data_IF_309723212469
#
_entry.id   IF_309723212469
#
_cell.length_a   1.000
_cell.length_b   1.000
_cell.length_c   1.000
_cell.angle_alpha   90.00
_cell.angle_beta   90.00
_cell.angle_gamma   90.00
#
_symmetry.space_group_name_H-M   'P 1'
#
loop_
_entity.id
_entity.type
_entity.pdbx_description
1 polymer ?
#
# COMPACT_ATOMS: atom_id res chain seq x y z
N UNK A 1 35.31 10.07 -2.74
CA UNK A 1 35.92 11.29 -3.61
C UNK A 1 35.69 10.80 -4.88
N UNK A 2 35.15 11.95 -5.52
CA UNK A 2 34.50 12.02 -7.06
C UNK A 2 35.41 12.09 -8.20
N UNK A 3 36.03 10.81 -8.68
CA UNK A 3 37.00 11.04 -9.73
C UNK A 3 35.95 10.93 -11.21
N UNK A 4 37.09 11.29 -12.24
CA UNK A 4 36.50 11.13 -14.11
C UNK A 4 37.79 10.36 -14.36
N UNK A 5 37.03 9.28 -15.63
CA UNK A 5 37.94 8.30 -16.32
C UNK A 5 36.95 8.21 -17.47
N UNK A 6 37.39 7.03 -18.27
CA UNK A 6 37.25 6.77 -19.75
C UNK A 6 36.28 5.34 -19.89
N UNK A 7 35.48 5.11 -20.36
CA UNK A 7 35.09 3.82 -20.17
C UNK A 7 35.97 3.03 -21.40
N UNK A 8 36.29 2.19 -21.24
CA UNK A 8 37.43 1.37 -22.04
C UNK A 8 37.19 0.13 -22.61
N UNK A 9 36.15 -0.75 -22.07
CA UNK A 9 35.80 -1.75 -22.01
C UNK A 9 34.06 -1.92 -21.26
N UNK A 10 33.35 -2.40 -22.53
CA UNK A 10 31.81 -2.74 -21.52
C UNK A 10 31.62 -3.83 -22.49
N UNK A 11 30.81 -4.61 -22.23
CA UNK A 11 30.11 -5.94 -22.39
C UNK A 11 28.59 -5.78 -22.33
N UNK A 12 27.62 -5.29 -23.11
CA UNK A 12 26.41 -4.89 -23.24
C UNK A 12 25.69 -6.31 -22.98
N UNK A 13 25.90 -7.80 -23.15
CA UNK A 13 24.95 -8.58 -22.98
C UNK A 13 24.95 -8.93 -21.00
N UNK A 14 25.84 -8.66 -20.31
CA UNK A 14 26.44 -9.19 -19.44
C UNK A 14 26.14 -7.75 -18.08
N UNK A 15 26.47 -6.51 -18.97
CA UNK A 15 25.47 -4.89 -18.33
C UNK A 15 26.95 -4.63 -17.31
N UNK A 16 28.21 -4.93 -18.00
CA UNK A 16 29.41 -4.71 -16.79
C UNK A 16 30.27 -4.04 -17.84
N UNK A 17 31.84 -2.94 -17.55
CA UNK A 17 32.25 -2.90 -18.05
C UNK A 17 33.87 -2.55 -17.18
N UNK A 18 34.53 -1.88 -17.97
CA UNK A 18 35.83 -1.00 -17.34
C UNK A 18 36.34 0.55 -17.68
N UNK A 19 36.64 1.14 -16.77
CA UNK A 19 36.59 2.62 -16.39
C UNK A 19 38.08 2.98 -16.31
N UNK A 20 38.88 3.63 -17.29
CA UNK A 20 40.18 3.68 -16.88
C UNK A 20 39.72 5.40 -16.35
N UNK A 21 40.51 5.35 -14.58
CA UNK A 21 40.61 6.28 -14.09
C UNK A 21 41.61 7.36 -14.56
N UNK A 22 41.21 8.61 -14.42
CA UNK A 22 42.26 9.57 -14.96
C UNK A 22 43.21 9.95 -14.19
N UNK A 23 43.50 9.48 -12.74
CA UNK A 23 44.53 9.96 -11.59
C UNK A 23 44.96 8.90 -11.37
N UNK A 24 44.46 8.07 -11.66
CA UNK A 24 45.59 6.62 -11.11
C UNK A 24 45.95 5.72 -12.41
N UNK A 25 45.32 5.57 -13.13
CA UNK A 25 45.47 4.84 -14.87
C UNK A 25 44.96 3.56 -14.68
N UNK A 26 44.30 3.10 -13.08
CA UNK A 26 43.93 1.73 -12.78
C UNK A 26 42.76 1.53 -13.81
N UNK A 27 42.28 0.15 -14.02
CA UNK A 27 41.25 -0.31 -14.85
C UNK A 27 40.13 -0.30 -13.60
N UNK A 28 39.17 0.51 -13.32
CA UNK A 28 38.14 0.77 -12.54
C UNK A 28 36.53 -0.05 -12.82
N UNK A 29 36.47 -1.49 -12.55
CA UNK A 29 35.40 -2.27 -12.25
C UNK A 29 33.97 -1.46 -12.32
N UNK A 30 32.85 -1.34 -13.49
CA UNK A 30 31.62 -0.80 -13.60
C UNK A 30 30.60 -1.56 -13.88
N UNK A 31 29.65 -1.25 -12.71
CA UNK A 31 28.41 -2.32 -13.36
C UNK A 31 27.58 -1.72 -14.04
N UNK A 32 26.04 -1.72 -15.09
CA UNK A 32 25.39 -1.34 -15.70
C UNK A 32 24.44 -0.39 -14.32
N UNK A 33 24.22 -0.99 -13.42
CA UNK A 33 23.67 -1.20 -12.15
C UNK A 33 24.07 0.79 -11.65
N UNK A 34 25.33 0.86 -11.53
CA UNK A 34 25.80 2.11 -11.23
C UNK A 34 25.85 3.51 -12.00
N UNK A 35 25.41 3.02 -13.47
CA UNK A 35 24.92 4.20 -14.26
C UNK A 35 23.29 4.68 -13.93
N UNK A 36 22.88 6.37 -14.45
CA UNK A 36 21.86 6.61 -14.23
C UNK A 36 20.57 5.97 -15.10
N UNK A 37 19.63 5.94 -14.98
CA UNK A 37 18.06 4.86 -15.33
C UNK A 37 17.76 5.60 -16.58
N UNK A 38 18.90 6.90 -17.48
CA UNK A 38 18.84 7.37 -18.56
C UNK A 38 17.97 6.62 -19.98
N UNK A 39 18.23 5.52 -19.76
CA UNK A 39 17.66 4.71 -20.84
C UNK A 39 18.83 4.82 -21.72
N UNK A 40 19.71 5.70 -21.53
CA UNK A 40 20.86 5.65 -22.74
C UNK A 40 22.15 4.58 -21.97
N UNK A 41 22.14 4.04 -22.86
CA UNK A 41 23.75 2.26 -22.99
C UNK A 41 24.80 3.17 -23.00
N UNK A 42 25.76 2.68 -22.12
CA UNK A 42 27.19 3.20 -21.75
C UNK A 42 28.09 3.12 -23.59
N UNK A 43 28.19 4.00 -23.66
CA UNK A 43 29.36 4.13 -24.50
C UNK A 43 30.98 3.61 -24.53
N UNK A 44 31.37 3.13 -25.40
CA UNK A 44 33.04 2.95 -25.11
C UNK A 44 33.79 4.62 -25.66
N UNK A 45 34.74 4.62 -25.00
CA UNK A 45 35.72 6.04 -25.13
C UNK A 45 34.30 7.37 -24.48
N UNK A 46 33.33 6.72 -23.91
CA UNK A 46 32.75 8.22 -23.20
C UNK A 46 33.75 8.44 -21.25
N UNK A 47 34.00 10.10 -21.69
CA UNK A 47 34.00 9.94 -20.59
C UNK A 47 32.99 10.35 -19.31
N UNK A 48 33.01 9.63 -18.03
CA UNK A 48 32.45 9.78 -16.93
C UNK A 48 32.64 10.25 -15.63
N UNK A 49 32.16 10.65 -14.67
CA UNK A 49 32.65 10.49 -13.43
C UNK A 49 32.09 10.03 -12.27
N UNK A 50 32.55 9.50 -11.53
CA UNK A 50 32.32 8.19 -10.56
C UNK A 50 32.90 8.43 -9.58
N UNK A 51 32.33 8.08 -8.04
CA UNK A 51 32.73 7.81 -6.96
C UNK A 51 33.73 6.24 -6.99
N UNK A 52 35.10 5.91 -5.97
CA UNK A 52 35.69 4.96 -5.77
C UNK A 52 35.33 4.20 -5.11
N UNK A 53 34.95 3.30 -4.74
CA UNK A 53 34.12 2.56 -3.73
C UNK A 53 35.02 0.85 -3.86
N UNK A 54 34.89 0.22 -2.93
CA UNK A 54 36.06 -1.28 -2.94
C UNK A 54 34.85 -2.25 -2.97
N UNK A 55 34.76 -3.37 -3.74
CA UNK A 55 33.79 -4.38 -3.42
C UNK A 55 34.20 -5.52 -2.18
N UNK A 56 32.96 -6.04 -2.01
CA UNK A 56 33.49 -7.19 -1.23
C UNK A 56 34.84 -7.78 -0.60
N UNK A 57 35.49 -8.01 -2.11
CA UNK A 57 36.67 -8.58 -3.07
C UNK A 57 37.89 -7.61 -2.50
N UNK A 58 37.17 -6.44 -2.04
CA UNK A 58 38.61 -5.28 -2.04
C UNK A 58 39.01 -4.87 -3.27
N UNK A 59 38.71 -4.57 -4.64
CA UNK A 59 38.72 -4.22 -5.83
C UNK A 59 37.97 -3.50 -5.93
N UNK A 60 38.88 -2.17 -7.04
CA UNK A 60 38.33 -0.50 -7.06
C UNK A 60 37.20 -1.02 -8.19
N UNK A 61 35.83 0.06 -7.43
CA UNK A 61 34.96 -0.40 -8.20
C UNK A 61 33.80 1.23 -7.96
N UNK A 62 33.55 1.46 -9.48
CA UNK A 62 33.06 2.98 -10.00
C UNK A 62 31.66 2.62 -9.51
N UNK A 63 31.25 3.45 -8.68
CA UNK A 63 29.55 3.55 -8.07
C UNK A 63 29.35 4.86 -8.65
N UNK A 64 27.97 5.07 -8.53
CA UNK A 64 27.05 6.48 -8.70
C UNK A 64 27.55 7.71 -9.77
N UNK A 65 28.01 6.58 -11.14
CA UNK A 65 28.02 7.18 -12.05
C UNK A 65 27.40 8.29 -12.83
N UNK A 66 28.03 9.55 -13.73
CA UNK A 66 27.23 10.51 -13.85
C UNK A 66 28.11 10.83 -15.29
N UNK A 67 27.41 11.33 -16.40
CA UNK A 67 27.71 11.50 -17.54
C UNK A 67 27.89 12.96 -17.53
N UNK A 68 29.25 13.63 -17.71
CA UNK A 68 29.48 15.07 -17.79
C UNK A 68 28.66 15.76 -19.09
N UNK A 69 27.91 17.07 -18.84
CA UNK A 69 27.47 17.64 -20.00
C UNK A 69 25.56 17.38 -20.04
N UNK A 70 25.10 16.37 -19.29
CA UNK A 70 23.92 16.34 -19.07
C UNK A 70 23.83 16.97 -17.72
N UNK A 71 23.15 18.45 -17.69
CA UNK A 71 22.07 18.79 -16.45
C UNK A 71 21.97 17.36 -16.06
N UNK A 72 21.01 17.23 -14.89
CA UNK A 72 20.15 16.54 -14.36
C UNK A 72 19.04 16.57 -14.93
N UNK A 73 18.33 16.05 -15.95
CA UNK A 73 16.78 16.22 -16.28
C UNK A 73 16.39 15.63 -14.69
N UNK A 74 16.28 16.82 -14.15
CA UNK A 74 15.79 16.21 -12.74
C UNK A 74 14.43 16.08 -12.62
N UNK A 75 14.27 14.60 -12.29
CA UNK A 75 12.92 13.80 -12.21
C UNK A 75 12.19 14.71 -11.68
N UNK A 76 10.92 15.69 -12.61
CA UNK A 76 10.30 16.39 -11.66
C UNK A 76 9.65 16.09 -10.32
N UNK A 77 10.80 16.34 -9.73
CA UNK A 77 10.46 16.25 -7.76
C UNK A 77 9.15 15.86 -7.69
N UNK A 78 8.43 14.93 -7.74
CA UNK A 78 7.42 14.46 -7.50
C UNK A 78 7.80 14.84 -5.66
N UNK A 79 7.28 16.02 -4.96
CA UNK A 79 7.54 17.07 -4.07
C UNK A 79 7.04 15.52 -3.07
N UNK A 80 8.11 15.31 -1.67
CA UNK A 80 7.91 14.71 -1.29
C UNK A 80 6.28 14.60 0.16
N UNK A 81 5.30 13.84 -0.89
CA UNK A 81 3.86 14.15 -0.31
C UNK A 81 4.14 13.77 0.92
N UNK A 82 4.41 14.65 2.02
CA UNK A 82 4.74 14.20 3.35
C UNK A 82 5.02 13.11 3.97
N UNK A 83 5.97 12.82 4.17
CA UNK A 83 6.93 12.14 5.12
C UNK A 83 6.34 13.07 6.36
N UNK A 84 5.39 12.51 6.88
CA UNK A 84 4.76 12.18 8.24
C UNK A 84 5.55 11.36 8.50
N UNK A 85 6.41 11.38 9.19
CA UNK A 85 7.43 10.35 10.40
C UNK A 85 6.25 10.58 11.41
N UNK A 86 4.90 10.06 11.27
CA UNK A 86 3.89 9.82 12.76
C UNK A 86 4.54 9.07 13.48
N UNK A 87 5.47 9.51 14.31
CA UNK A 87 6.16 8.59 15.87
C UNK A 87 5.51 7.90 16.31
N UNK A 88 5.44 6.55 15.95
CA UNK A 88 4.50 5.47 16.37
C UNK A 88 4.28 5.50 18.21
N UNK A 89 5.33 6.20 18.91
CA UNK A 89 5.10 7.07 19.85
C UNK A 89 4.17 7.58 20.42
N UNK A 90 3.85 8.64 19.68
CA UNK A 90 2.95 9.55 20.20
C UNK A 90 1.43 8.79 20.42
N UNK A 91 1.01 7.30 19.61
CA UNK A 91 -0.63 7.27 19.12
C UNK A 91 -0.15 5.58 20.64
N UNK A 92 0.81 5.62 20.79
CA UNK A 92 0.91 4.27 21.79
C UNK A 92 0.86 5.16 23.03
N UNK A 93 1.18 6.33 23.19
CA UNK A 93 1.31 7.03 24.59
C UNK A 93 -0.13 7.74 24.39
N UNK A 94 -1.06 8.27 23.35
CA UNK A 94 -2.40 8.88 23.79
C UNK A 94 -3.15 7.64 23.88
N UNK A 95 -2.98 6.33 23.76
CA UNK A 95 -3.86 5.23 23.47
C UNK A 95 -3.45 4.73 25.61
N UNK A 96 -2.39 5.05 25.55
CA UNK A 96 -2.47 4.57 27.21
C UNK A 96 -3.08 5.42 27.82
N UNK A 97 -2.61 6.83 27.70
CA UNK A 97 -3.69 8.08 28.27
C UNK A 97 -5.26 8.17 28.43
N UNK A 98 -5.65 7.48 27.40
CA UNK A 98 -7.00 7.42 27.31
C UNK A 98 -7.24 5.84 28.06
N UNK A 99 -6.64 4.66 28.25
CA UNK A 99 -7.16 3.59 28.84
C UNK A 99 -7.01 3.58 29.93
N UNK A 100 -5.90 4.52 30.61
CA UNK A 100 -5.55 5.24 32.00
C UNK A 100 -6.79 6.14 32.46
N UNK A 101 -7.20 7.16 31.75
CA UNK A 101 -8.28 8.25 32.14
C UNK A 101 -9.51 6.67 32.18
N UNK A 102 -9.52 6.21 31.58
CA UNK A 102 -11.03 5.26 31.81
C UNK A 102 -11.02 4.53 32.84
N UNK A 103 -9.80 3.79 32.98
CA UNK A 103 -9.71 3.19 33.89
C UNK A 103 -9.48 4.04 35.55
N UNK A 104 -8.87 5.03 35.48
CA UNK A 104 -9.46 6.10 36.65
C UNK A 104 -10.69 6.22 36.74
N UNK A 105 -11.62 7.16 36.18
CA UNK A 105 -12.48 7.27 35.58
C UNK A 105 -13.88 6.05 36.03
N UNK A 106 -13.68 4.78 35.76
CA UNK A 106 -14.48 3.93 36.00
C UNK A 106 -13.87 3.69 38.11
N UNK A 107 -12.67 3.45 38.09
CA UNK A 107 -12.50 3.38 39.85
C UNK A 107 -13.08 4.60 40.65
N UNK A 108 -13.10 5.94 40.20
CA UNK A 108 -14.02 6.89 40.95
C UNK A 108 -15.77 6.04 40.46
N UNK A 109 -16.12 6.10 39.81
CA UNK A 109 -17.79 5.49 39.27
C UNK A 109 -18.21 4.33 40.20
N UNK A 110 -17.26 3.40 39.92
CA UNK A 110 -17.61 1.78 40.23
C UNK A 110 -18.35 1.80 42.09
N UNK A 111 -17.73 3.14 42.87
CA UNK A 111 -17.84 2.37 44.19
C UNK A 111 -19.47 3.01 44.60
N UNK A 112 -19.94 3.78 43.49
CA UNK A 112 -21.35 4.41 43.25
C UNK A 112 -22.46 3.25 42.93
N UNK A 113 -22.52 2.40 42.43
CA UNK A 113 -23.10 1.68 41.81
C UNK A 113 -23.04 0.25 42.77
N UNK A 114 -22.90 -0.05 43.88
CA UNK A 114 -22.51 -1.13 44.90
C UNK A 114 -23.64 -0.82 46.17
N UNK A 115 -24.06 -0.22 45.79
CA UNK A 115 -25.58 -0.09 46.24
C UNK A 115 -27.16 -1.27 46.27
N UNK A 116 -26.83 -2.21 46.92
CA UNK A 116 -27.19 -3.89 47.35
C UNK A 116 -28.99 -3.25 47.90
N UNK A 117 -29.67 -2.84 46.96
CA UNK A 117 -31.16 -2.86 47.95
C UNK A 117 -31.39 -4.48 48.65
N UNK A 118 -31.63 -4.17 49.92
CA UNK A 118 -32.18 -5.37 51.09
C UNK A 118 -33.03 -5.35 50.81
N UNK A 119 -33.38 -6.79 50.41
CA UNK A 119 -34.63 -7.78 50.64
C UNK A 119 -35.56 -7.81 51.42
N UNK A 120 -36.96 -7.31 51.30
CA UNK A 120 -37.69 -7.14 52.71
C UNK A 120 -38.65 -8.69 52.29
N UNK A 121 -38.79 -9.12 53.53
CA UNK A 121 -39.78 -10.60 53.13
C UNK A 121 -41.36 -10.27 53.21
N UNK A 122 -41.74 -11.10 52.39
CA UNK A 122 -42.68 -11.61 51.90
C UNK A 122 -43.88 -12.04 52.97
N UNK A 123 -44.69 -11.20 52.84
CA UNK A 123 -46.45 -11.68 53.57
C UNK A 123 -47.20 -11.98 52.54
N UNK A 124 -47.31 -13.75 52.62
CA UNK A 124 -48.07 -14.38 51.70
C UNK A 124 -49.67 -13.86 52.14
N UNK A 125 -50.49 -14.05 51.07
CA UNK A 125 -52.13 -13.89 51.06
C UNK A 125 -52.70 -14.83 49.50
N UNK A 126 -53.63 -16.02 49.59
CA UNK A 126 -53.95 -17.23 49.25
C UNK A 126 -54.40 -16.91 47.59
N UNK A 127 -54.77 -17.62 46.74
CA UNK A 127 -55.13 -18.04 45.58
C UNK A 127 -56.33 -17.39 45.74
N UNK A 128 -57.35 -17.18 44.77
CA UNK A 128 -58.78 -17.53 44.22
C UNK A 128 -58.77 -17.08 42.77
N UNK A 129 -59.50 -18.99 42.47
CA UNK A 129 -59.16 -19.41 40.96
C UNK A 129 -60.61 -18.32 40.06
N UNK A 130 -60.63 -17.89 38.88
CA UNK A 130 -61.41 -18.37 37.69
C UNK A 130 -61.24 -17.91 36.49
N UNK A 131 -60.72 -18.86 35.71
CA UNK A 131 -61.43 -19.37 34.40
C UNK A 131 -62.27 -18.57 33.73
N UNK A 132 -61.80 -18.78 32.38
CA UNK A 132 -62.56 -18.01 31.13
C UNK A 132 -61.46 -17.58 30.30
N UNK A 133 -61.52 -17.74 28.88
CA UNK A 133 -61.94 -18.76 27.73
C UNK A 133 -61.00 -18.98 26.74
N UNK A 134 -60.02 -19.75 26.11
CA UNK A 134 -59.63 -19.75 24.63
C UNK A 134 -60.67 -18.85 23.83
N UNK A 135 -59.66 -18.28 23.05
CA UNK A 135 -60.13 -18.95 21.41
C UNK A 135 -58.46 -18.81 20.54
N UNK A 136 -58.08 -19.89 20.19
CA UNK A 136 -58.01 -20.07 18.58
C UNK A 136 -58.06 -19.18 17.54
N UNK A 137 -56.33 -18.71 16.83
CA UNK A 137 -56.87 -18.55 15.37
C UNK A 137 -55.04 -18.33 15.24
N UNK A 138 -54.49 -19.48 14.73
CA UNK A 138 -54.32 -19.98 13.49
C UNK A 138 -53.59 -19.26 12.73
N UNK A 139 -52.28 -19.31 12.75
CA UNK A 139 -51.52 -19.85 11.48
C UNK A 139 -51.18 -18.58 10.25
N UNK A 140 -50.39 -18.22 9.37
CA UNK A 140 -48.92 -18.40 9.00
C UNK A 140 -48.55 -17.29 7.90
N UNK A 141 -47.09 -17.07 7.73
CA UNK A 141 -46.70 -16.43 6.43
C UNK A 141 -45.44 -16.45 6.89
N UNK A 142 -44.21 -16.87 6.31
CA UNK A 142 -43.33 -16.91 4.99
C UNK A 142 -42.90 -15.22 5.16
N UNK A 143 -41.46 -15.04 5.11
CA UNK A 143 -40.31 -15.09 4.00
C UNK A 143 -41.01 -14.43 3.10
N UNK A 144 -39.82 -13.47 3.16
CA UNK A 144 -39.45 -13.19 1.72
C UNK A 144 -38.24 -11.85 1.63
N UNK A 145 -36.90 -12.03 1.75
CA UNK A 145 -36.27 -10.79 1.64
C UNK A 145 -36.07 -10.27 0.00
N UNK A 146 -36.48 -9.11 0.35
CA UNK A 146 -36.23 -8.58 -1.22
C UNK A 146 -34.74 -8.44 -1.47
N UNK A 147 -33.98 -9.97 -2.16
CA UNK A 147 -32.53 -9.80 -3.23
C UNK A 147 -33.46 -8.61 -3.77
N UNK A 148 -32.60 -7.43 -4.30
CA UNK A 148 -32.94 -6.14 -4.91
C UNK A 148 -31.67 -6.97 -5.80
N UNK A 149 -31.77 -6.49 -7.44
CA UNK A 149 -30.85 -7.24 -7.70
C UNK A 149 -29.99 -6.38 -8.26
N UNK A 150 -28.67 -6.34 -8.17
CA UNK A 150 -27.41 -5.76 -9.23
C UNK A 150 -27.69 -5.16 -10.60
N UNK A 151 -27.84 -3.70 -10.08
CA UNK A 151 -28.15 -3.15 -11.59
C UNK A 151 -27.29 -3.63 -12.83
N UNK A 152 -27.72 -4.49 -13.88
CA UNK A 152 -27.39 -4.79 -15.19
C UNK A 152 -26.34 -3.30 -15.38
N UNK A 153 -25.12 -3.07 -15.37
CA UNK A 153 -24.70 -2.16 -15.88
C UNK A 153 -24.82 -2.44 -17.93
N UNK A 154 -24.76 -0.91 -18.61
CA UNK A 154 -24.41 -1.57 -19.87
C UNK A 154 -23.66 -2.06 -20.14
N UNK A 155 -23.34 -2.43 -21.11
CA UNK A 155 -22.52 -3.56 -22.18
C UNK A 155 -21.80 -2.27 -22.85
N UNK A 156 -20.91 -1.93 -22.40
CA UNK A 156 -20.05 -0.92 -23.37
C UNK A 156 -19.07 -1.66 -23.70
N UNK A 157 -18.53 -1.72 -25.26
CA UNK A 157 -17.37 -2.28 -25.52
C UNK A 157 -16.13 -1.67 -25.38
N UNK A 158 -15.65 -1.96 -23.95
CA UNK A 158 -13.97 -2.05 -23.63
C UNK A 158 -12.99 -2.83 -24.69
N UNK A 159 -12.06 -1.86 -25.53
CA UNK A 159 -11.15 -2.48 -25.77
C UNK A 159 -9.58 -2.03 -25.39
N UNK A 160 -8.92 -3.32 -25.27
CA UNK A 160 -7.35 -3.37 -24.74
C UNK A 160 -6.29 -1.96 -25.76
N UNK A 161 -6.72 -1.07 -25.34
CA UNK A 161 -5.52 0.51 -25.41
C UNK A 161 -4.16 0.37 -24.23
N UNK A 162 -3.75 -0.15 -24.19
CA UNK A 162 -2.46 -0.47 -23.63
C UNK A 162 -2.24 -0.22 -21.86
N UNK A 163 -3.60 0.73 -21.17
CA UNK A 163 -3.56 1.12 -20.31
C UNK A 163 -3.37 -0.11 -18.98
N UNK A 164 -2.90 -0.18 -18.03
CA UNK A 164 -2.09 -0.72 -17.15
C UNK A 164 -2.77 -0.76 -15.87
N UNK A 165 -2.56 0.42 -15.70
CA UNK A 165 -2.95 1.47 -14.04
C UNK A 165 -4.58 1.43 -13.52
N UNK A 166 -4.80 1.84 -12.79
CA UNK A 166 -6.24 2.09 -12.00
C UNK A 166 -6.31 3.52 -12.59
N UNK A 167 -5.59 4.63 -12.51
CA UNK A 167 -5.44 6.21 -12.79
C UNK A 167 -5.82 6.37 -14.29
N UNK A 168 -5.99 5.35 -15.14
CA UNK A 168 -5.86 5.44 -16.49
C UNK A 168 -7.41 5.13 -17.12
N UNK A 169 -7.97 4.90 -15.88
CA UNK A 169 -9.65 3.89 -16.23
C UNK A 169 -10.85 5.21 -15.59
N UNK A 170 -11.82 4.82 -15.74
CA UNK A 170 -12.56 5.70 -15.51
C UNK A 170 -14.51 4.91 -14.68
N UNK A 171 -14.11 3.82 -14.92
CA UNK A 171 -15.09 2.67 -13.83
C UNK A 171 -14.79 1.14 -13.90
N UNK A 172 -15.36 1.09 -12.23
CA UNK A 172 -15.36 -0.16 -12.08
C UNK A 172 -15.31 -1.34 -12.81
N UNK A 173 -16.52 -1.29 -13.70
CA UNK A 173 -16.57 -2.37 -14.96
C UNK A 173 -15.47 -2.19 -15.80
N UNK A 174 -15.54 -1.00 -16.43
CA UNK A 174 -14.30 -1.13 -17.49
C UNK A 174 -13.30 -1.89 -16.44
N UNK A 175 -12.48 -1.40 -15.54
CA UNK A 175 -11.23 -1.89 -14.98
C UNK A 175 -11.69 -3.62 -14.85
N UNK A 176 -12.50 -4.35 -14.50
CA UNK A 176 -13.29 -5.73 -14.62
C UNK A 176 -13.24 -6.10 -15.49
N UNK A 177 -13.25 -5.43 -16.81
CA UNK A 177 -13.26 -5.93 -18.45
C UNK A 177 -11.43 -6.41 -18.60
N UNK A 178 -10.51 -5.13 -18.34
CA UNK A 178 -9.39 -5.03 -18.52
C UNK A 178 -8.55 -5.96 -18.25
N UNK A 179 -9.20 -6.54 -16.63
CA UNK A 179 -8.59 -7.72 -16.05
C UNK A 179 -8.81 -9.25 -16.58
N UNK A 180 -9.49 -9.57 -17.25
CA UNK A 180 -10.16 -10.35 -17.95
C UNK A 180 -9.67 -10.54 -18.99
N UNK A 181 -9.85 -9.37 -19.75
CA UNK A 181 -9.33 -9.55 -21.36
C UNK A 181 -8.28 -9.00 -22.07
N UNK A 182 -7.73 -8.24 -20.87
CA UNK A 182 -6.23 -7.57 -21.55
C UNK A 182 -4.88 -8.19 -20.92
N UNK A 183 -3.94 -8.69 -21.33
CA UNK A 183 -2.47 -8.70 -21.19
C UNK A 183 -1.83 -7.43 -20.33
N UNK A 184 -1.20 -7.82 -19.64
CA UNK A 184 -0.63 -7.57 -18.47
C UNK A 184 -0.82 -6.16 -17.63
N UNK A 185 -1.64 -6.48 -17.09
CA UNK A 185 -2.76 -5.45 -16.24
C UNK A 185 -2.69 -5.30 -14.87
N UNK A 186 -1.88 -4.03 -14.25
CA UNK A 186 -1.69 -4.44 -12.86
C UNK A 186 -2.56 -3.88 -12.01
N UNK A 187 -3.82 -3.83 -11.45
CA UNK A 187 -5.40 -2.98 -11.36
C UNK A 187 -5.26 -3.83 -10.17
N UNK A 188 -5.54 -5.01 -9.75
CA UNK A 188 -5.80 -6.03 -8.97
C UNK A 188 -4.43 -6.24 -8.01
N UNK A 189 -4.24 -5.85 -6.74
CA UNK A 189 -3.19 -5.74 -5.98
C UNK A 189 -3.03 -6.87 -4.87
N UNK A 190 -3.97 -7.18 -4.74
CA UNK A 190 -4.67 -8.43 -3.84
C UNK A 190 -4.72 -9.71 -4.61
N UNK A 191 -4.78 -9.74 -6.07
CA UNK A 191 -5.22 -11.07 -6.79
C UNK A 191 -6.62 -11.44 -5.93
N UNK A 192 -7.32 -10.48 -5.61
CA UNK A 192 -8.98 -11.17 -5.39
C UNK A 192 -9.69 -10.73 -6.03
N UNK A 193 -9.91 -10.65 -7.59
CA UNK A 193 -10.64 -10.07 -8.47
C UNK A 193 -11.09 -8.84 -8.53
N UNK A 194 -11.10 -7.91 -7.41
CA UNK A 194 -11.30 -6.78 -7.49
C UNK A 194 -10.89 -5.73 -8.31
N UNK A 195 -10.25 -4.98 -9.62
CA UNK A 195 -9.51 -4.16 -9.81
C UNK A 195 -9.94 -2.35 -9.21
N UNK A 196 -8.91 -2.00 -8.55
CA UNK A 196 -9.27 -0.59 -8.66
C UNK A 196 -10.00 -0.32 -7.13
N UNK A 197 -9.92 -1.13 -6.29
CA UNK A 197 -11.13 -0.93 -5.25
C UNK A 197 -10.69 0.67 -4.05
N UNK A 198 -10.07 0.87 -4.58
CA UNK A 198 -9.31 2.53 -3.78
C UNK A 198 -9.85 3.48 -4.61
N UNK A 199 -10.57 3.44 -5.95
CA UNK A 199 -10.80 4.91 -6.83
C UNK A 199 -12.40 4.25 -7.33
N UNK A 200 -12.64 2.96 -7.88
CA UNK A 200 -13.39 3.16 -8.96
C UNK A 200 -14.81 1.47 -8.13
N UNK A 201 -14.03 0.85 -7.83
CA UNK A 201 -15.20 -0.33 -7.54
C UNK A 201 -14.86 0.11 -5.66
N UNK A 202 -15.76 0.74 -5.25
CA UNK A 202 -16.45 1.04 -3.95
C UNK A 202 -17.95 -0.42 -3.16
#
# INVERSE_FOLDING_TARGET
>A
MRTHGTLIKWNEERGFGFVRSAYSDVEVFVHIAAFPRDGLRPRLGELISFDLEKDAEGRPCAVRVMRPGRAPTTPARRAPANAHARSAFGRVLTVLLVIGIGACAYSLIAPRFAATPTPTPSVAVPRTSSAVTAPTSIAPATATAPAVPAAAAPAQHFQCDGRTHCAQMTSCEEAAYFLRNCPGVQMDGNHDGVPCERQWCH
#
